data_IF_329299749076
#
_entry.id   IF_329299749076
#
_cell.length_a   1.000
_cell.length_b   1.000
_cell.length_c   1.000
_cell.angle_alpha   90.00
_cell.angle_beta   90.00
_cell.angle_gamma   90.00
#
_symmetry.space_group_name_H-M   'P 1'
#
loop_
_entity.id
_entity.type
_entity.pdbx_description
1 polymer ?
#
# COMPACT_ATOMS: atom_id res chain seq x y z
N UNK A 1 20.72 -0.02 18.31
CA UNK A 1 20.15 0.26 16.83
C UNK A 1 18.84 1.77 17.87
N UNK A 2 18.63 2.66 17.40
CA UNK A 2 17.94 3.92 17.99
C UNK A 2 16.47 2.93 17.59
N UNK A 3 15.40 2.89 18.28
CA UNK A 3 13.83 2.83 18.55
C UNK A 3 12.98 3.53 16.99
N UNK A 4 12.95 3.27 15.81
CA UNK A 4 11.88 4.15 15.16
C UNK A 4 10.65 3.54 14.63
N UNK A 5 9.41 3.95 14.58
CA UNK A 5 8.37 4.06 13.82
C UNK A 5 7.98 4.28 12.80
N UNK A 6 7.32 3.41 12.01
CA UNK A 6 7.26 3.59 10.79
C UNK A 6 5.68 4.03 10.63
N UNK A 7 5.44 4.61 10.08
CA UNK A 7 4.21 4.94 9.22
C UNK A 7 4.40 4.33 8.00
N UNK A 8 3.16 3.26 8.18
CA UNK A 8 3.31 2.45 6.85
C UNK A 8 2.05 3.06 5.65
N UNK A 9 1.72 3.10 4.63
CA UNK A 9 0.77 3.71 3.86
C UNK A 9 0.84 2.97 2.58
N UNK A 10 -0.36 2.25 2.14
CA UNK A 10 -0.22 1.46 1.01
C UNK A 10 -1.75 1.61 -0.19
N UNK A 11 -1.38 1.84 -1.41
CA UNK A 11 -2.33 1.56 -2.39
C UNK A 11 -3.34 2.47 -2.04
N UNK A 12 -2.69 3.59 -2.18
CA UNK A 12 -3.60 5.19 -2.15
C UNK A 12 -4.59 5.81 -3.31
N UNK A 13 -4.34 5.09 -4.02
CA UNK A 13 -4.64 5.04 -5.76
C UNK A 13 -5.40 6.44 -5.73
N UNK A 14 -4.60 7.56 -5.82
CA UNK A 14 -4.91 8.76 -6.31
C UNK A 14 -6.22 9.50 -5.36
N UNK A 15 -6.76 9.12 -4.16
CA UNK A 15 -8.03 9.37 -3.24
C UNK A 15 -7.17 10.08 -2.24
N UNK A 16 -7.25 11.79 -2.64
CA UNK A 16 -6.17 12.10 -1.57
C UNK A 16 -7.52 12.96 -0.53
N UNK A 17 -8.41 12.47 -0.81
CA UNK A 17 -9.62 12.74 0.58
C UNK A 17 -9.48 11.50 1.50
N UNK A 18 -9.25 10.26 1.32
CA UNK A 18 -8.78 9.21 2.06
C UNK A 18 -7.36 9.37 2.60
N UNK A 19 -6.50 9.89 2.28
CA UNK A 19 -5.36 9.82 2.34
C UNK A 19 -4.66 11.27 3.64
N UNK A 20 -5.92 12.44 3.59
CA UNK A 20 -6.28 13.48 4.40
C UNK A 20 -6.42 13.03 5.58
N UNK A 21 -7.09 12.08 5.65
CA UNK A 21 -7.88 11.40 6.94
C UNK A 21 -7.17 10.77 7.60
N UNK A 22 -6.43 9.71 6.96
CA UNK A 22 -5.63 9.10 7.12
C UNK A 22 -4.17 9.96 8.05
N UNK A 23 -3.82 10.76 7.55
CA UNK A 23 -3.04 11.60 7.74
C UNK A 23 -2.87 12.91 9.33
N UNK A 24 -4.57 13.20 8.91
CA UNK A 24 -5.11 13.79 10.12
C UNK A 24 -5.36 12.85 11.18
N UNK A 25 -5.38 11.27 11.37
CA UNK A 25 -5.45 10.88 12.16
C UNK A 25 -4.19 10.68 12.95
N UNK A 26 -2.88 9.86 12.03
CA UNK A 26 -1.69 9.76 12.29
C UNK A 26 -1.34 10.72 12.87
N UNK A 27 -1.15 12.33 12.90
CA UNK A 27 -0.66 12.84 13.47
C UNK A 27 -0.47 13.30 14.85
N UNK A 28 -1.84 12.16 15.60
CA UNK A 28 -1.77 12.06 16.76
C UNK A 28 -1.29 10.83 17.49
N UNK A 29 -0.35 10.04 16.14
CA UNK A 29 0.93 8.77 16.56
C UNK A 29 1.81 9.49 16.17
N UNK A 30 3.00 9.06 17.45
CA UNK A 30 4.59 9.37 17.29
C UNK A 30 5.09 8.50 16.09
N UNK A 31 5.04 8.70 15.13
CA UNK A 31 5.97 8.01 13.82
C UNK A 31 7.23 9.19 13.36
N UNK A 32 8.47 7.93 12.86
CA UNK A 32 9.92 9.12 12.71
C UNK A 32 10.25 8.86 11.26
N UNK A 33 9.48 7.81 10.62
CA UNK A 33 9.87 7.59 9.21
C UNK A 33 8.21 7.40 8.07
N UNK A 34 7.76 7.85 7.03
CA UNK A 34 6.96 7.43 6.45
C UNK A 34 7.16 6.36 5.57
N UNK A 35 6.77 4.91 5.26
CA UNK A 35 7.10 4.14 3.93
C UNK A 35 5.59 4.14 3.49
N UNK A 36 5.44 3.91 1.98
CA UNK A 36 4.61 4.04 1.50
C UNK A 36 4.90 2.73 0.06
N UNK A 37 3.93 1.95 0.36
CA UNK A 37 4.12 -0.05 0.07
C UNK A 37 3.68 0.18 -1.41
N UNK A 38 3.65 1.37 -2.31
CA UNK A 38 3.17 1.12 -3.77
C UNK A 38 1.81 1.43 -3.92
N UNK A 39 1.55 1.68 -5.15
CA UNK A 39 -0.03 1.99 -5.75
C UNK A 39 0.12 3.82 -5.16
N UNK A 40 0.95 4.23 -5.15
CA UNK A 40 0.07 5.97 -4.98
C UNK A 40 -1.25 6.91 -6.32
N UNK A 41 -1.21 5.64 -7.25
CA UNK A 41 -2.01 5.99 -8.95
C UNK A 41 -2.69 5.21 -8.71
N UNK A 42 -3.21 5.37 -10.30
CA UNK A 42 -4.50 4.46 -10.34
C UNK A 42 -5.77 4.76 -9.75
N UNK A 43 -7.00 4.54 -10.42
CA UNK A 43 -8.44 4.78 -9.56
C UNK A 43 -9.08 5.96 -9.38
N UNK A 44 -8.17 6.64 -9.00
CA UNK A 44 -8.71 7.87 -8.25
C UNK A 44 -8.32 9.33 -9.06
N UNK A 45 -8.98 10.66 -8.54
CA UNK A 45 -8.74 11.37 -9.43
C UNK A 45 -7.68 12.71 -9.38
N UNK A 46 -7.30 12.76 -7.90
CA UNK A 46 -5.98 13.12 -6.81
C UNK A 46 -4.69 13.14 -7.34
N UNK A 47 -4.05 12.86 -8.64
CA UNK A 47 -3.03 11.73 -8.73
C UNK A 47 -1.86 12.85 -8.17
N UNK A 48 -1.83 14.26 -8.34
CA UNK A 48 -0.94 14.92 -8.16
C UNK A 48 -0.83 15.74 -6.25
N UNK A 49 -2.06 15.78 -6.13
CA UNK A 49 -2.45 16.02 -4.58
C UNK A 49 -1.65 14.88 -3.45
N UNK A 50 -1.81 13.54 -4.19
CA UNK A 50 -1.63 12.46 -3.78
C UNK A 50 0.22 12.56 -3.46
N UNK A 51 0.62 12.34 -4.94
CA UNK A 51 2.05 12.45 -5.14
C UNK A 51 2.73 14.02 -4.63
N UNK A 52 2.17 15.05 -3.93
CA UNK A 52 2.53 16.28 -3.49
C UNK A 52 2.46 16.00 -2.13
N UNK A 53 1.85 15.45 -1.48
CA UNK A 53 1.38 14.88 -0.25
C UNK A 53 2.71 13.93 0.33
N UNK A 54 3.08 12.96 -0.33
CA UNK A 54 3.66 11.70 -0.32
C UNK A 54 5.72 12.56 -0.29
N UNK A 55 5.24 13.51 -1.33
CA UNK A 55 6.93 14.73 -1.57
C UNK A 55 7.26 15.26 0.23
N UNK A 56 6.11 16.05 0.42
CA UNK A 56 5.77 16.67 2.09
C UNK A 56 6.94 15.78 2.65
N UNK A 57 6.08 14.93 3.09
CA UNK A 57 6.14 13.81 4.02
C UNK A 57 7.31 13.10 4.25
N UNK A 58 8.62 13.56 2.91
CA UNK A 58 9.59 12.87 2.56
C UNK A 58 9.64 11.36 2.78
N UNK A 59 8.33 10.84 2.52
CA UNK A 59 8.31 9.47 2.47
C UNK A 59 8.97 8.21 1.32
N UNK A 60 9.56 7.38 2.14
CA UNK A 60 10.13 6.48 1.06
C UNK A 60 9.22 5.47 0.65
N UNK A 61 9.19 5.46 -1.01
CA UNK A 61 8.28 4.63 -1.71
C UNK A 61 8.56 3.60 -2.50
N UNK A 62 8.19 2.73 -2.62
CA UNK A 62 8.35 1.50 -3.66
C UNK A 62 6.99 1.80 -4.98
N UNK A 63 7.47 1.62 -5.72
CA UNK A 63 6.67 1.21 -6.75
C UNK A 63 5.65 -0.01 -6.73
N UNK A 64 4.45 0.59 -7.05
CA UNK A 64 3.49 -0.38 -7.26
C UNK A 64 2.60 -0.55 -8.96
N UNK A 65 2.23 -1.81 -8.90
CA UNK A 65 2.03 -2.34 -10.03
C UNK A 65 1.42 -1.16 -10.87
N UNK A 66 0.44 -0.37 -10.71
CA UNK A 66 0.10 0.77 -10.98
C UNK A 66 0.99 1.70 -11.43
N UNK A 67 1.40 1.72 -10.36
CA UNK A 67 2.43 3.12 -10.82
C UNK A 67 3.60 3.03 -11.91
N UNK A 68 4.41 1.68 -12.26
CA UNK A 68 4.66 0.83 -12.98
C UNK A 68 3.76 0.64 -14.31
N UNK A 69 2.93 0.37 -14.70
CA UNK A 69 1.53 0.48 -15.65
C UNK A 69 1.87 2.27 -15.67
N UNK A 70 1.93 3.04 -15.24
CA UNK A 70 1.79 4.46 -15.75
C UNK A 70 3.12 4.97 -16.16
N UNK A 71 3.66 4.44 -15.98
CA UNK A 71 5.60 4.54 -16.26
C UNK A 71 5.42 3.79 -17.96
N UNK A 72 4.80 2.91 -18.19
CA UNK A 72 4.89 1.65 -19.28
C UNK A 72 4.20 2.80 -20.07
N UNK A 73 2.78 3.51 -20.00
CA UNK A 73 1.92 4.12 -20.67
C UNK A 73 2.72 5.33 -21.21
N UNK A 74 3.55 6.50 -19.83
CA UNK A 74 4.52 6.96 -20.52
C UNK A 74 5.48 6.97 -21.21
N UNK A 75 6.15 5.47 -21.48
CA UNK A 75 6.88 5.43 -22.02
C UNK A 75 6.54 5.08 -23.42
N UNK A 76 5.70 5.05 -23.88
CA UNK A 76 4.87 3.77 -25.01
C UNK A 76 4.83 2.85 -25.18
N UNK A 77 5.08 2.38 -24.12
CA UNK A 77 5.85 0.41 -23.87
C UNK A 77 4.39 -0.36 -23.62
N UNK A 78 3.27 0.11 -23.22
CA UNK A 78 1.99 -0.18 -22.98
C UNK A 78 0.93 0.58 -24.13
N UNK A 79 0.18 -0.65 -24.83
CA UNK A 79 -0.90 -0.56 -25.46
C UNK A 79 -1.87 -0.06 -24.31
N UNK A 80 -2.58 1.38 -25.21
CA UNK A 80 -4.20 1.28 -24.01
C UNK A 80 -5.08 0.16 -24.88
N UNK A 81 -5.29 -0.51 -23.46
CA UNK A 81 -6.72 -1.31 -23.54
C UNK A 81 -7.62 -1.15 -23.11
N UNK A 82 -9.25 -1.60 -23.43
CA UNK A 82 -10.48 -0.99 -23.32
C UNK A 82 -10.40 -1.28 -21.91
N UNK A 83 -10.07 -1.11 -20.71
CA UNK A 83 -10.21 -1.03 -19.32
C UNK A 83 -10.26 -0.26 -18.73
N UNK A 84 -10.80 -0.34 -17.18
CA UNK A 84 -11.15 0.66 -16.53
C UNK A 84 -9.97 1.10 -15.51
N UNK A 85 -8.67 0.13 -15.45
CA UNK A 85 -7.43 0.49 -14.93
C UNK A 85 -6.61 1.28 -16.33
N UNK A 86 -6.68 1.26 -17.62
CA UNK A 86 -6.19 1.53 -18.05
C UNK A 86 -6.93 3.17 -18.15
N UNK A 87 -7.94 3.17 -17.98
CA UNK A 87 -8.74 4.60 -18.71
C UNK A 87 -8.16 5.42 -17.25
N UNK A 88 -7.79 5.17 -16.04
CA UNK A 88 -7.90 5.89 -15.05
C UNK A 88 -6.57 6.09 -15.06
N UNK A 89 -5.47 5.22 -15.51
CA UNK A 89 -3.69 5.37 -15.43
C UNK A 89 -3.68 6.64 -16.48
N UNK A 90 -4.68 6.21 -17.68
CA UNK A 90 -4.24 7.28 -18.53
C UNK A 90 -4.72 9.08 -18.50
N UNK A 91 -5.95 9.07 -17.99
CA UNK A 91 -6.44 10.23 -17.42
C UNK A 91 -5.95 10.89 -16.47
N UNK A 92 -4.93 10.13 -15.51
CA UNK A 92 -3.98 10.54 -14.60
C UNK A 92 -2.78 10.96 -14.87
N UNK A 93 -2.65 10.48 -16.33
CA UNK A 93 -0.80 10.55 -16.90
C UNK A 93 -1.45 11.73 -17.78
N UNK A 94 -2.43 12.19 -18.28
CA UNK A 94 -2.84 13.52 -18.70
C UNK A 94 -2.87 14.95 -17.61
N UNK A 95 -2.83 14.49 -16.58
CA UNK A 95 -2.60 15.86 -15.67
C UNK A 95 -1.83 15.56 -14.96
N UNK A 96 -0.58 14.51 -14.81
CA UNK A 96 0.27 14.45 -14.14
C UNK A 96 1.37 15.39 -15.27
N UNK A 97 2.90 15.79 -14.17
CA UNK A 97 3.49 16.74 -15.05
C UNK A 97 4.47 15.87 -15.11
N UNK A 98 5.88 16.15 -16.14
CA UNK A 98 6.93 15.38 -16.70
C UNK A 98 7.47 15.19 -15.44
N UNK A 99 7.93 16.15 -14.23
CA UNK A 99 8.49 16.50 -13.15
C UNK A 99 7.94 15.43 -11.78
N UNK A 100 6.49 14.75 -11.83
CA UNK A 100 5.85 13.97 -11.63
C UNK A 100 6.36 12.42 -11.80
N UNK A 101 5.98 12.67 -12.96
CA UNK A 101 6.75 11.10 -13.80
C UNK A 101 7.92 11.13 -14.08
N UNK A 102 8.76 11.77 -13.39
CA UNK A 102 10.53 11.69 -12.95
C UNK A 102 10.59 11.10 -11.66
N UNK A 103 9.74 11.90 -10.79
CA UNK A 103 9.93 11.48 -9.45
C UNK A 103 9.27 10.01 -8.99
N UNK A 104 7.98 9.56 -9.83
CA UNK A 104 7.62 8.28 -9.67
C UNK A 104 8.81 7.36 -10.16
N UNK A 105 9.36 7.12 -11.20
CA UNK A 105 10.79 6.43 -12.10
C UNK A 105 11.68 6.48 -11.21
N UNK A 106 12.09 7.62 -10.09
CA UNK A 106 13.10 7.05 -9.16
C UNK A 106 12.68 5.74 -7.74
N UNK A 107 11.19 5.68 -8.11
CA UNK A 107 11.04 4.29 -7.21
C UNK A 107 11.36 3.06 -7.37
N UNK A 108 11.74 2.17 -6.39
CA UNK A 108 12.08 0.93 -6.69
C UNK A 108 11.29 -0.05 -5.98
N UNK A 109 11.75 -1.45 -7.23
CA UNK A 109 10.37 -2.36 -7.12
C UNK A 109 10.41 -2.69 -6.05
N UNK A 110 11.58 -2.66 -4.70
CA UNK A 110 11.39 -3.26 -3.55
C UNK A 110 13.00 -2.52 -2.87
N UNK A 111 13.17 -2.23 -1.73
CA UNK A 111 13.74 -1.65 -0.88
C UNK A 111 14.23 -2.47 0.10
N UNK A 112 15.58 -3.10 0.80
CA UNK A 112 15.78 -3.46 1.96
C UNK A 112 16.54 -2.42 2.65
N UNK A 113 16.03 -2.09 3.82
CA UNK A 113 16.06 -1.72 5.14
C UNK A 113 16.86 -1.95 6.05
N UNK A 114 18.09 -2.25 6.41
CA UNK A 114 19.59 -2.78 6.91
C UNK A 114 19.09 -2.37 8.57
N UNK A 115 18.73 -0.80 8.41
CA UNK A 115 18.28 -0.39 9.39
C UNK A 115 17.56 -1.01 10.80
N UNK A 116 16.17 -0.98 9.88
CA UNK A 116 15.17 -1.81 10.43
C UNK A 116 15.26 -3.38 10.57
N UNK A 117 15.78 -3.59 9.61
CA UNK A 117 16.15 -5.20 8.73
C UNK A 117 14.84 -5.92 7.89
N UNK A 118 14.28 -5.35 7.63
CA UNK A 118 12.89 -5.13 6.88
C UNK A 118 13.45 -4.83 5.20
N UNK A 119 12.41 -5.83 4.51
CA UNK A 119 11.96 -5.46 2.99
C UNK A 119 10.71 -4.86 3.17
N UNK A 120 10.78 -3.97 2.09
CA UNK A 120 9.41 -3.25 1.57
C UNK A 120 9.34 -3.85 0.03
N UNK A 121 8.24 -3.56 0.06
CA UNK A 121 7.90 -4.47 -1.96
C UNK A 121 5.91 -4.19 -1.90
N UNK A 122 5.79 -4.19 -3.16
CA UNK A 122 4.51 -3.92 -3.25
C UNK A 122 3.51 -5.39 -3.07
N UNK A 123 4.11 -6.37 -3.69
CA UNK A 123 3.50 -7.56 -4.01
C UNK A 123 3.69 -8.59 -2.89
N UNK A 124 4.65 -9.46 -3.34
CA UNK A 124 5.24 -9.83 -2.19
C UNK A 124 6.54 -9.56 -1.74
N UNK A 125 7.23 -10.42 -0.70
CA UNK A 125 8.61 -10.05 -0.84
C UNK A 125 9.59 -10.27 -1.99
N UNK A 126 9.17 -10.66 -2.92
CA UNK A 126 10.23 -11.32 -4.05
C UNK A 126 9.08 -10.98 -5.08
N UNK A 127 8.46 -10.31 -5.51
CA UNK A 127 7.54 -10.22 -6.55
C UNK A 127 7.03 -8.86 -6.30
N UNK A 128 6.39 -7.74 -7.57
CA UNK A 128 5.88 -6.43 -7.44
C UNK A 128 4.18 -6.91 -7.80
N UNK A 129 4.01 -8.14 -8.68
CA UNK A 129 2.63 -8.41 -9.12
C UNK A 129 1.77 -9.61 -8.12
N UNK A 130 2.31 -10.28 -7.86
CA UNK A 130 1.68 -11.22 -6.52
C UNK A 130 1.28 -11.04 -5.58
N UNK A 131 0.11 -11.68 -5.43
CA UNK A 131 -0.85 -11.75 -4.12
C UNK A 131 -0.48 -12.53 -3.18
N UNK A 132 -0.17 -11.65 -1.52
CA UNK A 132 0.04 -12.35 -0.43
C UNK A 132 -1.42 -12.21 0.22
N UNK A 133 -3.08 -13.14 -0.08
CA UNK A 133 -3.60 -13.12 -0.12
C UNK A 133 -3.99 -14.03 0.55
N UNK A 134 -3.48 -15.35 0.83
CA UNK A 134 -4.02 -16.95 1.49
C UNK A 134 -2.86 -17.56 2.03
N UNK A 135 -3.02 -18.38 2.85
CA UNK A 135 -1.73 -19.33 3.55
C UNK A 135 -0.88 -19.78 2.09
N UNK A 136 -1.20 -20.71 1.22
CA UNK A 136 -0.67 -20.90 -0.07
C UNK A 136 0.25 -20.22 -0.52
N UNK A 137 -0.06 -18.50 -0.92
CA UNK A 137 0.60 -17.47 -1.35
C UNK A 137 1.81 -17.31 -0.01
N UNK A 138 1.72 -16.97 1.19
CA UNK A 138 2.55 -16.91 1.77
C UNK A 138 3.37 -17.98 2.12
N UNK A 139 3.00 -18.98 2.03
CA UNK A 139 4.15 -20.03 1.67
C UNK A 139 5.43 -20.28 0.81
N UNK A 140 4.74 -19.86 -0.46
CA UNK A 140 5.88 -19.87 -1.14
C UNK A 140 6.56 -18.28 -1.43
N UNK A 141 5.86 -17.12 -1.10
CA UNK A 141 6.69 -16.21 -0.78
C UNK A 141 7.89 -16.40 0.49
N UNK A 142 7.34 -16.86 1.29
CA UNK A 142 8.10 -17.47 2.28
C UNK A 142 9.29 -18.55 1.97
N UNK A 143 8.98 -19.22 1.39
CA UNK A 143 10.16 -20.25 0.83
C UNK A 143 10.78 -19.47 -0.43
N UNK A 144 10.77 -18.37 -1.01
CA UNK A 144 11.70 -17.63 -2.13
C UNK A 144 12.51 -16.58 -1.15
N UNK A 145 11.78 -16.01 -0.30
CA UNK A 145 12.40 -15.23 0.68
C UNK A 145 12.99 -15.68 1.74
N UNK A 146 13.80 -15.44 2.77
CA UNK A 146 14.48 -15.71 4.06
C UNK A 146 15.14 -14.45 4.47
N UNK A 147 14.26 -13.43 4.45
CA UNK A 147 14.15 -12.00 5.05
C UNK A 147 13.03 -12.72 6.80
N UNK A 148 13.32 -11.70 7.47
CA UNK A 148 12.37 -11.93 8.84
C UNK A 148 10.77 -11.19 8.50
N UNK A 149 11.36 -9.71 8.15
CA UNK A 149 10.30 -8.81 8.09
C UNK A 149 9.80 -8.25 6.83
N UNK A 150 9.04 -8.17 6.11
CA UNK A 150 8.19 -8.01 5.03
C UNK A 150 7.34 -7.27 5.06
N UNK A 151 6.84 -5.72 4.31
CA UNK A 151 5.91 -5.37 4.39
C UNK A 151 5.47 -5.15 3.12
N UNK A 152 4.22 -5.70 2.91
CA UNK A 152 3.48 -5.39 1.31
C UNK A 152 2.39 -4.93 1.44
N UNK A 153 1.54 -4.49 0.03
CA UNK A 153 0.36 -4.11 0.01
C UNK A 153 -0.35 -5.05 -1.13
N UNK A 154 -0.75 -4.22 -1.78
CA UNK A 154 -1.80 -5.28 -3.21
C UNK A 154 -2.50 -5.42 -3.42
N UNK A 155 -2.87 -6.72 -2.11
CA UNK A 155 -4.54 -6.99 -1.87
C UNK A 155 -5.50 -6.07 -1.64
N UNK A 156 -5.12 -4.95 -0.66
CA UNK A 156 -5.71 -3.80 -0.29
C UNK A 156 -6.96 -4.00 1.30
N UNK A 157 -6.19 -5.55 1.74
CA UNK A 157 -6.35 -6.26 3.05
C UNK A 157 -5.55 -6.09 4.16
N UNK A 158 -6.03 -5.29 4.82
CA UNK A 158 -4.62 -5.28 6.70
C UNK A 158 -5.01 -6.99 7.10
N UNK A 159 -3.45 -7.37 6.87
CA UNK A 159 -2.79 -8.72 6.76
C UNK A 159 -1.96 -9.20 7.69
N UNK A 160 -1.85 -10.05 8.79
CA UNK A 160 -0.14 -10.77 8.97
C UNK A 160 -0.09 -11.92 8.71
N UNK A 161 0.74 -12.13 7.79
CA UNK A 161 1.29 -13.88 7.97
C UNK A 161 2.46 -14.56 8.17
N UNK A 162 2.53 -15.12 9.38
CA UNK A 162 3.56 -15.44 10.40
C UNK A 162 4.34 -16.92 10.34
N UNK A 163 5.40 -16.78 10.19
CA UNK A 163 5.88 -18.58 10.21
C UNK A 163 6.95 -18.60 11.19
N UNK A 164 7.36 -19.70 11.59
CA UNK A 164 8.85 -20.00 12.30
C UNK A 164 9.66 -19.98 11.44
N UNK A 165 11.14 -19.50 12.02
CA UNK A 165 12.08 -18.72 11.34
C UNK A 165 12.99 -19.55 10.69
N UNK A 166 13.10 -21.48 10.89
CA UNK A 166 13.37 -22.23 10.49
C UNK A 166 13.37 -23.55 10.53
N UNK A 167 13.10 -24.59 9.76
CA UNK A 167 12.60 -24.60 8.04
C UNK A 167 11.36 -23.80 7.92
N UNK A 168 11.45 -23.74 6.72
CA UNK A 168 9.78 -22.78 6.55
C UNK A 168 8.86 -24.34 6.72
N UNK A 169 8.07 -24.53 7.72
CA UNK A 169 7.61 -25.44 8.34
C UNK A 169 5.98 -25.25 7.69
N UNK A 170 5.00 -26.30 7.86
CA UNK A 170 3.79 -26.39 7.38
C UNK A 170 2.69 -25.50 8.01
N UNK A 171 3.44 -25.09 9.54
CA UNK A 171 2.89 -23.95 10.03
C UNK A 171 2.98 -22.70 9.23
N UNK A 172 2.10 -21.96 8.95
CA UNK A 172 1.57 -20.41 8.70
C UNK A 172 0.08 -19.68 9.52
N UNK A 173 0.38 -18.70 10.29
CA UNK A 173 -0.38 -18.50 10.90
C UNK A 173 -0.94 -17.10 10.16
N UNK A 174 -2.30 -16.97 9.77
CA UNK A 174 -2.71 -15.73 8.90
C UNK A 174 -3.65 -14.97 10.48
N UNK A 175 -3.54 -13.80 10.02
CA UNK A 175 -4.37 -13.04 10.73
C UNK A 175 -4.88 -11.84 10.08
N UNK A 176 -6.44 -11.58 9.92
CA UNK A 176 -6.48 -10.59 9.70
C UNK A 176 -7.16 -9.36 10.07
N UNK A 177 -7.11 -7.78 9.75
CA UNK A 177 -7.70 -6.58 10.74
C UNK A 177 -8.81 -5.28 10.14
N UNK A 178 -9.88 -6.69 9.62
CA UNK A 178 -10.85 -5.82 8.98
C UNK A 178 -11.27 -4.62 9.84
N UNK A 179 -11.41 -4.56 11.21
CA UNK A 179 -11.97 -3.75 11.91
C UNK A 179 -10.76 -3.13 12.59
N UNK A 180 -9.66 -3.49 12.43
CA UNK A 180 -8.24 -2.80 12.80
C UNK A 180 -7.90 -3.54 13.93
N UNK A 181 -6.55 -3.61 14.75
CA UNK A 181 -5.86 -3.90 15.93
C UNK A 181 -4.62 -4.40 15.51
N UNK A 182 -3.78 -5.20 16.57
CA UNK A 182 -2.45 -5.12 16.56
C UNK A 182 -1.95 -6.35 16.57
N UNK A 183 -0.34 -6.99 16.30
CA UNK A 183 0.42 -8.07 16.29
C UNK A 183 1.55 -7.99 16.31
N UNK A 184 2.15 -8.20 18.11
CA UNK A 184 3.52 -8.63 18.16
C UNK A 184 4.17 -9.38 17.52
N UNK A 185 5.25 -9.08 16.96
CA UNK A 185 5.88 -10.25 16.23
C UNK A 185 6.85 -10.75 17.24
N UNK A 186 6.50 -12.49 17.40
CA UNK A 186 7.36 -13.19 18.30
C UNK A 186 9.35 -13.31 17.36
N UNK A 187 10.06 -13.31 18.50
CA UNK A 187 11.73 -12.85 18.08
C UNK A 187 11.84 -14.04 17.12
N UNK A 188 11.20 -15.33 17.21
CA UNK A 188 11.84 -16.45 16.29
C UNK A 188 10.63 -16.63 15.45
N UNK A 189 10.21 -15.35 14.70
CA UNK A 189 8.93 -15.90 13.32
C UNK A 189 9.69 -15.11 12.52
N UNK A 190 9.31 -15.37 11.02
CA UNK A 190 9.47 -14.68 10.02
C UNK A 190 7.69 -13.77 9.85
N UNK A 191 7.62 -12.84 9.39
CA UNK A 191 6.52 -11.99 8.82
C UNK A 191 6.41 -11.62 8.00
N UNK A 192 5.48 -11.72 7.11
CA UNK A 192 4.51 -10.50 5.52
C UNK A 192 3.65 -9.74 6.46
N UNK A 193 3.99 -8.31 6.44
CA UNK A 193 2.52 -7.74 7.17
C UNK A 193 2.02 -6.86 6.03
N UNK A 194 1.23 -6.46 5.85
CA UNK A 194 0.38 -5.53 4.96
C UNK A 194 -0.89 -4.61 5.64
N UNK A 195 -0.52 -3.29 5.78
CA UNK A 195 -1.42 -2.20 6.50
C UNK A 195 -2.74 -2.25 5.85
N UNK A 196 -3.14 -3.21 4.67
CA UNK A 196 -4.41 -2.68 3.96
C UNK A 196 -4.02 -1.45 2.63
N UNK A 197 -5.27 -0.97 2.61
CA UNK A 197 -5.30 0.34 1.60
C UNK A 197 -5.76 1.50 2.31
N UNK A 198 -5.44 2.88 1.85
CA UNK A 198 -5.77 3.96 2.13
C UNK A 198 -6.75 4.01 1.40
N UNK A 199 -6.40 4.04 0.19
CA UNK A 199 -7.45 4.93 -0.73
C UNK A 199 -8.73 3.87 -1.20
N UNK A 200 -8.57 2.16 -1.09
CA UNK A 200 -9.64 1.73 -2.20
C UNK A 200 -9.50 0.02 -1.08
N UNK A 201 -10.34 0.07 0.50
CA UNK A 201 -9.97 -1.15 0.99
C UNK A 201 -10.82 -2.11 -0.02
N UNK A 202 -10.90 -3.39 0.16
CA UNK A 202 -11.38 -4.71 -0.44
C UNK A 202 -11.34 -5.51 0.93
N UNK A 203 -11.76 -5.54 1.86
CA UNK A 203 -12.38 -6.50 2.73
C UNK A 203 -13.90 -6.31 3.43
N UNK A 204 -14.30 -5.67 2.61
CA UNK A 204 -15.62 -5.13 3.40
C UNK A 204 -16.15 -4.35 3.95
N UNK A 205 -14.73 -3.29 4.91
CA UNK A 205 -15.06 -2.26 4.90
C UNK A 205 -14.64 -1.08 4.29
N UNK A 206 -15.36 -0.31 4.49
CA UNK A 206 -15.03 1.04 3.73
C UNK A 206 -14.11 1.68 4.59
N UNK A 207 -13.65 1.76 5.58
CA UNK A 207 -13.09 2.67 6.36
C UNK A 207 -11.40 2.82 5.26
N UNK A 208 -10.86 3.81 5.46
CA UNK A 208 -9.05 3.42 4.94
C UNK A 208 -8.22 3.24 6.03
N UNK A 209 -7.45 2.28 5.79
CA UNK A 209 -6.53 1.63 6.40
C UNK A 209 -4.84 2.26 6.10
N UNK A 210 -4.27 1.83 7.59
CA UNK A 210 -2.74 2.26 7.46
C UNK A 210 -2.60 1.53 8.78
N UNK A 211 -1.15 1.57 9.04
CA UNK A 211 -0.55 1.30 10.43
C UNK A 211 0.43 1.86 10.88
N UNK A 212 0.83 0.98 11.82
CA UNK A 212 2.15 1.97 12.80
C UNK A 212 2.88 0.98 13.01
N UNK A 213 4.63 0.91 12.70
CA UNK A 213 5.56 -0.35 13.30
C UNK A 213 6.07 0.14 14.06
N UNK A 214 6.15 -0.30 15.09
CA UNK A 214 7.50 0.17 16.66
C UNK A 214 7.94 -1.01 16.92
N UNK A 215 9.57 -0.16 15.86
CA UNK A 215 10.60 -1.28 15.66
C UNK A 215 11.20 -2.00 16.83
N UNK A 216 11.37 -1.51 18.48
CA UNK A 216 11.85 -1.90 19.32
C UNK A 216 10.79 -2.35 20.02
N UNK A 217 9.31 -2.76 19.89
CA UNK A 217 8.45 -3.53 20.46
C UNK A 217 8.26 -4.77 19.73
N UNK A 218 9.05 -4.61 18.42
CA UNK A 218 8.09 -5.34 16.85
C UNK A 218 6.50 -6.26 17.27
N UNK A 219 6.19 -4.49 17.51
CA UNK A 219 4.62 -4.12 17.22
C UNK A 219 3.79 -3.57 15.99
N UNK A 220 3.47 -4.32 15.42
CA UNK A 220 2.48 -3.69 14.06
C UNK A 220 0.69 -3.41 14.43
N UNK A 221 0.68 -2.09 14.35
CA UNK A 221 -0.84 -1.52 14.26
C UNK A 221 -1.59 -1.40 13.50
N UNK A 222 -2.57 -1.94 12.91
CA UNK A 222 -3.72 -0.98 12.04
C UNK A 222 -4.63 -0.55 12.38
N UNK A 223 -4.60 0.62 11.47
CA UNK A 223 -5.83 1.53 12.40
C UNK A 223 -7.09 1.71 11.03
N UNK A 224 -8.20 1.88 11.39
CA UNK A 224 -9.11 2.24 10.47
C UNK A 224 -9.65 3.71 10.44
N UNK A 225 -10.20 4.36 10.00
CA UNK A 225 -10.18 5.40 9.14
C UNK A 225 -11.46 6.40 8.51
N UNK A 226 -12.22 6.81 9.24
CA UNK A 226 -13.45 7.23 8.54
C UNK A 226 -12.95 8.73 7.33
N UNK A 227 -13.23 8.52 6.46
CA UNK A 227 -13.04 9.51 5.55
C UNK A 227 -14.68 9.99 4.35
N UNK A 228 -14.63 11.12 4.15
CA UNK A 228 -15.53 11.50 3.15
C UNK A 228 -16.12 11.03 2.25
N UNK A 229 -16.41 9.80 1.98
CA UNK A 229 -16.76 8.87 0.79
C UNK A 229 -17.71 9.15 0.35
N UNK A 230 -18.43 10.11 0.39
CA UNK A 230 -19.58 10.90 -0.91
C UNK A 230 -18.46 11.93 -1.56
N UNK A 231 -17.76 12.76 -1.06
CA UNK A 231 -16.99 13.62 -1.51
C UNK A 231 -15.75 12.55 -2.49
N UNK A 232 -15.12 11.64 -1.80
CA UNK A 232 -14.43 11.12 -2.91
C UNK A 232 -15.25 10.26 -4.24
N UNK A 233 -16.72 10.40 -3.86
CA UNK A 233 -16.81 9.37 -5.33
C UNK A 233 -17.84 10.78 -5.77
N UNK A 234 -17.93 11.90 -5.96
CA UNK A 234 -18.54 12.93 -6.44
C UNK A 234 -17.00 13.37 -7.27
N UNK A 235 -15.81 13.55 -6.90
CA UNK A 235 -14.81 14.10 -7.74
C UNK A 235 -14.34 12.96 -8.45
N UNK A 236 -14.58 11.36 -8.42
CA UNK A 236 -14.16 10.62 -9.39
C UNK A 236 -15.15 10.33 -10.25
N UNK A 237 -16.50 10.93 -10.01
CA UNK A 237 -17.62 11.03 -11.26
C UNK A 237 -17.20 12.49 -12.04
N UNK A 238 -17.04 13.64 -11.15
CA UNK A 238 -16.59 15.32 -12.19
C UNK A 238 -15.29 15.14 -12.92
N UNK A 239 -14.28 13.97 -12.67
CA UNK A 239 -12.77 13.85 -13.11
C UNK A 239 -13.46 12.93 -14.35
N UNK A 240 -14.26 12.85 -14.73
CA UNK A 240 -15.51 11.69 -15.74
C UNK A 240 -14.53 9.82 -15.79
N UNK A 241 -13.99 9.70 -14.52
CA UNK A 241 -13.80 7.90 -14.01
C UNK A 241 -14.93 7.41 -14.52
N UNK A 242 -14.87 6.25 -14.68
CA UNK A 242 -16.08 5.14 -14.78
C UNK A 242 -16.55 4.98 -12.90
N UNK A 243 -17.58 5.46 -13.50
CA UNK A 243 -18.81 5.50 -11.62
C UNK A 243 -18.33 3.90 -11.33
N UNK A 244 -18.31 2.98 -11.59
CA UNK A 244 -17.51 1.40 -10.75
C UNK A 244 -16.57 2.21 -10.29
N UNK A 245 -15.74 2.80 -10.26
CA UNK A 245 -14.91 3.64 -9.77
C UNK A 245 -15.05 4.41 -8.22
N UNK A 246 -16.05 5.02 -8.29
CA UNK A 246 -16.88 5.47 -7.31
C UNK A 246 -17.20 4.61 -6.25
N UNK A 247 -18.34 4.07 -6.97
CA UNK A 247 -19.28 3.12 -6.22
C UNK A 247 -18.45 2.08 -5.42
N UNK A 248 -17.57 1.66 -5.66
CA UNK A 248 -16.56 0.61 -4.84
C UNK A 248 -15.90 1.14 -3.32
N UNK A 249 -16.02 2.57 -3.09
CA UNK A 249 -15.73 3.35 -2.24
C UNK A 249 -16.60 2.66 -1.10
N UNK A 250 -17.89 2.91 -1.41
CA UNK A 250 -18.76 3.02 -0.30
C UNK A 250 -19.38 1.19 0.29
N UNK A 251 -18.52 0.50 -0.18
CA UNK A 251 -18.85 -1.35 -0.34
C UNK A 251 -17.33 -1.65 0.00
N UNK A 252 -16.46 -1.39 0.17
CA UNK A 252 -14.99 -1.90 0.82
C UNK A 252 -14.76 -2.99 -0.23
N UNK A 253 -14.89 -2.46 -2.01
CA UNK A 253 -14.23 -3.49 -2.59
C UNK A 253 -13.56 -3.16 -3.78
#
# INVERSE_FOLDING_TARGET
MGSVRLLLLSDIHANHTALQAVLNDAANRRYDQVIHLGDALGYGPHPREVLDALRELDAVCVLGNHDDMLLQYADGRRETKDSIVSMALMWQLSRLSERDVAWVRLWRDGIDDPHVGARYRHGTPVSLDEYTDSVPAAREAFAQWQGRLGFVGHTHVPAVYATLNSPVGDWIKAQHFTDGGSYMVPPSTRVILNPGSVGQPRDGNPQASYAVFDTARAHFEVFRVAYDIERAQEAALEAGLPQVLAARLAIGK
#
